data_IF_133239747935
#
_entry.id   IF_133239747935
#
_cell.length_a   1.000
_cell.length_b   1.000
_cell.length_c   1.000
_cell.angle_alpha   90.00
_cell.angle_beta   90.00
_cell.angle_gamma   90.00
#
_symmetry.space_group_name_H-M   'P 1'
#
loop_
_entity.id
_entity.type
_entity.pdbx_description
1 polymer ?
#
# COMPACT_ATOMS: atom_id res chain seq x y z
N UNK A 1 -5.59 -22.47 13.58
CA UNK A 1 -5.44 -23.16 11.95
C UNK A 1 -6.03 -24.68 11.98
N UNK A 2 -5.14 -25.62 12.45
CA UNK A 2 -5.50 -26.90 12.23
C UNK A 2 -7.31 -27.09 13.00
N UNK A 3 -6.57 -26.98 14.41
CA UNK A 3 -8.18 -26.81 15.10
C UNK A 3 -8.97 -26.79 14.77
N UNK A 4 -9.02 -25.58 14.25
CA UNK A 4 -10.80 -24.82 13.65
C UNK A 4 -10.86 -25.40 12.33
N UNK A 5 -10.01 -26.59 11.69
CA UNK A 5 -10.44 -27.33 10.25
C UNK A 5 -10.67 -28.47 11.19
N UNK A 6 -10.02 -29.03 12.03
CA UNK A 6 -10.86 -30.36 12.52
C UNK A 6 -11.99 -30.29 13.10
N UNK A 7 -12.09 -28.98 13.77
CA UNK A 7 -13.74 -28.56 14.74
C UNK A 7 -14.69 -28.30 13.32
N UNK A 8 -14.49 -27.95 12.28
CA UNK A 8 -15.42 -28.10 11.43
C UNK A 8 -15.54 -28.70 10.21
N UNK A 9 -14.57 -29.92 10.41
CA UNK A 9 -14.43 -31.23 9.63
C UNK A 9 -15.45 -32.15 10.05
N UNK A 10 -15.50 -31.90 11.64
CA UNK A 10 -16.32 -33.22 12.07
C UNK A 10 -17.56 -32.61 12.75
N UNK A 11 -18.48 -31.47 11.74
CA UNK A 11 -19.41 -30.66 11.63
C UNK A 11 -20.59 -31.47 10.99
N UNK A 12 -21.30 -32.61 11.28
CA UNK A 12 -21.93 -33.02 10.38
C UNK A 12 -23.12 -32.83 9.21
N UNK A 13 -23.45 -31.42 9.46
CA UNK A 13 -23.99 -30.73 8.34
C UNK A 13 -23.13 -30.16 6.80
N UNK A 14 -22.33 -30.30 6.54
CA UNK A 14 -21.34 -30.48 6.17
C UNK A 14 -21.66 -31.14 4.56
N UNK A 15 -22.45 -30.37 3.70
CA UNK A 15 -22.97 -30.92 2.10
C UNK A 15 -22.54 -32.43 1.83
N UNK A 16 -23.49 -33.26 2.28
CA UNK A 16 -23.83 -34.66 1.62
C UNK A 16 -23.52 -34.92 0.23
N UNK A 17 -22.92 -34.12 -0.37
CA UNK A 17 -22.70 -34.65 -1.86
C UNK A 17 -21.22 -34.32 -2.25
N UNK A 18 -20.49 -34.29 -1.43
CA UNK A 18 -18.25 -33.81 -0.80
C UNK A 18 -18.29 -35.54 -0.64
N UNK A 19 -16.76 -35.64 -1.66
CA UNK A 19 -16.49 -37.15 -0.23
C UNK A 19 -15.47 -36.17 0.83
N UNK A 20 -15.03 -36.91 1.60
CA UNK A 20 -14.66 -36.35 2.81
C UNK A 20 -13.15 -35.95 2.64
N UNK A 21 -12.40 -35.88 1.95
CA UNK A 21 -11.25 -35.76 1.45
C UNK A 21 -12.08 -34.18 0.53
N UNK A 22 -12.68 -34.45 -0.07
CA UNK A 22 -13.29 -33.22 -0.63
C UNK A 22 -13.82 -31.73 0.23
N UNK A 23 -14.30 -32.30 1.13
CA UNK A 23 -14.71 -31.64 2.36
C UNK A 23 -13.96 -30.49 3.25
N UNK A 24 -12.66 -31.86 3.58
CA UNK A 24 -11.32 -30.96 4.15
C UNK A 24 -10.38 -30.12 3.10
N UNK A 25 -10.37 -30.62 1.93
CA UNK A 25 -9.79 -29.52 1.18
C UNK A 25 -11.00 -28.09 1.05
N UNK A 26 -12.16 -28.41 0.71
CA UNK A 26 -13.40 -26.99 0.65
C UNK A 26 -12.98 -26.15 2.25
N UNK A 27 -13.19 -27.03 3.21
CA UNK A 27 -12.62 -26.28 4.85
C UNK A 27 -11.54 -25.39 4.47
N UNK A 28 -10.66 -25.79 3.97
CA UNK A 28 -9.08 -25.84 4.30
C UNK A 28 -9.16 -24.30 3.77
N UNK A 29 -9.44 -24.70 2.15
CA UNK A 29 -9.38 -22.90 1.09
C UNK A 29 -10.12 -22.43 1.75
N UNK A 30 -11.42 -22.15 2.23
CA UNK A 30 -12.03 -21.38 3.37
C UNK A 30 -11.59 -20.99 4.42
N UNK A 31 -10.82 -21.68 5.07
CA UNK A 31 -9.86 -21.45 6.65
C UNK A 31 -8.94 -20.07 6.17
N UNK A 32 -8.00 -20.56 4.99
CA UNK A 32 -7.41 -19.95 4.54
C UNK A 32 -7.54 -18.41 3.64
N UNK A 33 -8.89 -18.73 2.94
CA UNK A 33 -9.40 -17.40 2.47
C UNK A 33 -9.75 -16.22 3.70
N UNK A 34 -10.29 -16.41 4.42
CA UNK A 34 -10.55 -16.34 5.79
C UNK A 34 -9.48 -15.84 6.53
N UNK A 35 -8.50 -16.42 6.78
CA UNK A 35 -7.19 -15.77 7.58
C UNK A 35 -6.38 -14.45 6.55
N UNK A 36 -6.78 -14.93 5.01
CA UNK A 36 -5.97 -13.62 4.37
C UNK A 36 -6.90 -12.70 3.69
N UNK A 37 -7.79 -13.05 4.61
CA UNK A 37 -9.00 -11.86 4.21
C UNK A 37 -9.49 -10.82 5.43
N UNK A 38 -8.58 -11.23 6.72
CA UNK A 38 -8.94 -10.51 7.86
C UNK A 38 -8.93 -9.22 7.36
N UNK A 39 -9.83 -8.24 7.60
CA UNK A 39 -10.26 -6.84 7.86
C UNK A 39 -11.12 -6.12 6.24
N UNK A 40 -10.63 -4.78 6.36
CA UNK A 40 -10.81 -3.77 5.15
C UNK A 40 -10.08 -4.27 4.13
N UNK A 41 -10.54 -4.45 2.87
CA UNK A 41 -9.90 -4.17 1.35
C UNK A 41 -10.52 -3.04 0.80
N UNK A 42 -10.82 -2.11 1.24
CA UNK A 42 -11.02 -1.11 0.13
C UNK A 42 -10.64 0.14 0.98
N UNK A 43 -10.01 1.32 0.09
CA UNK A 43 -9.14 2.12 1.06
C UNK A 43 -10.53 3.46 1.50
N UNK A 44 -10.50 3.61 2.15
CA UNK A 44 -11.61 4.60 2.69
C UNK A 44 -11.67 6.10 2.72
N UNK A 45 -12.56 6.52 1.52
CA UNK A 45 -11.90 8.13 1.26
C UNK A 45 -11.64 8.91 2.49
N UNK A 46 -11.53 9.89 2.35
CA UNK A 46 -11.01 11.02 3.43
C UNK A 46 -12.70 11.79 3.54
N UNK A 47 -12.91 12.51 4.22
CA UNK A 47 -13.94 13.17 4.59
C UNK A 47 -13.89 14.89 3.80
N UNK A 48 -12.62 14.81 2.90
CA UNK A 48 -12.36 16.18 2.71
C UNK A 48 -11.00 15.70 1.47
N UNK A 49 -10.99 16.32 0.36
CA UNK A 49 -10.00 16.38 -0.76
C UNK A 49 -8.66 16.80 -0.80
N UNK A 50 -7.84 16.15 -0.91
CA UNK A 50 -7.38 15.09 -1.69
C UNK A 50 -7.63 13.86 -0.21
N UNK A 51 -8.19 12.75 -0.45
CA UNK A 51 -7.26 11.36 0.30
C UNK A 51 -5.82 11.15 0.08
N UNK A 52 -4.83 11.10 1.05
CA UNK A 52 -3.85 10.86 0.85
C UNK A 52 -3.30 9.32 1.43
N UNK A 53 -2.72 8.84 0.46
CA UNK A 53 -2.52 7.59 0.22
C UNK A 53 -0.92 7.58 0.56
N UNK A 54 -0.29 7.09 1.47
CA UNK A 54 1.46 6.69 1.45
C UNK A 54 1.64 5.22 1.23
N UNK A 55 2.23 5.19 0.44
CA UNK A 55 3.01 3.86 0.03
C UNK A 55 4.46 3.88 0.52
N UNK A 56 4.45 2.78 1.26
CA UNK A 56 5.88 2.28 1.98
C UNK A 56 6.26 1.23 1.28
N UNK A 57 7.54 0.38 1.62
CA UNK A 57 7.77 -0.59 1.38
C UNK A 57 9.65 -0.83 0.87
N UNK A 58 9.78 -1.96 1.05
CA UNK A 58 11.47 -2.01 0.65
C UNK A 58 11.53 -2.08 -0.65
N UNK A 59 13.12 -1.85 -1.17
CA UNK A 59 13.07 -1.74 -2.99
C UNK A 59 13.05 -3.26 -3.33
N UNK A 60 12.76 -3.15 -4.57
CA UNK A 60 11.93 -4.03 -5.28
C UNK A 60 10.65 -4.96 -5.30
N UNK A 61 9.82 -4.35 -3.67
CA UNK A 61 8.65 -5.09 -3.55
C UNK A 61 7.19 -3.97 -4.42
N UNK A 62 7.58 -3.11 -5.27
CA UNK A 62 6.79 -3.04 -6.15
C UNK A 62 6.07 -1.69 -5.80
N UNK A 63 6.25 -0.79 -4.90
CA UNK A 63 6.02 0.63 -4.47
C UNK A 63 5.55 1.02 -5.65
N UNK A 64 6.48 1.87 -6.84
CA UNK A 64 5.98 2.79 -7.98
C UNK A 64 4.98 2.36 -8.80
N UNK A 65 5.27 0.81 -8.99
CA UNK A 65 4.11 -0.22 -10.14
C UNK A 65 3.09 -0.17 -9.52
N UNK A 66 2.69 0.07 -8.23
CA UNK A 66 1.36 -0.53 -7.01
C UNK A 66 0.57 1.18 -7.21
N UNK A 67 1.71 2.02 -6.93
CA UNK A 67 1.46 3.53 -6.96
C UNK A 67 0.54 3.78 -8.46
N UNK A 68 1.31 3.46 -9.59
CA UNK A 68 0.52 3.45 -11.17
C UNK A 68 -0.70 2.76 -10.99
N UNK A 69 -0.92 1.48 -10.57
CA UNK A 69 -2.10 0.87 -10.74
C UNK A 69 -3.06 1.36 -9.87
N UNK A 70 -3.22 1.61 -8.39
CA UNK A 70 -3.78 2.54 -8.12
C UNK A 70 -4.46 3.61 -8.70
N UNK A 71 -3.81 4.63 -8.95
CA UNK A 71 -3.79 6.15 -10.30
C UNK A 71 -4.64 5.25 -11.19
N UNK A 72 -4.50 4.08 -11.85
CA UNK A 72 -5.15 3.47 -13.05
C UNK A 72 -6.67 2.98 -12.19
N UNK A 73 -6.40 2.48 -11.48
CA UNK A 73 -8.11 1.76 -10.49
C UNK A 73 -9.02 3.16 -10.64
N UNK A 74 -8.32 3.95 -9.34
CA UNK A 74 -9.37 5.30 -9.56
C UNK A 74 -9.58 6.29 -10.57
N UNK A 75 -8.75 5.76 -11.65
CA UNK A 75 -9.50 6.89 -12.96
C UNK A 75 -10.16 5.77 -13.82
N UNK A 76 -10.51 4.68 -13.38
CA UNK A 76 -10.94 3.96 -14.23
C UNK A 76 -12.56 4.08 -13.21
N UNK A 77 -12.81 3.94 -11.86
CA UNK A 77 -13.83 4.72 -11.17
C UNK A 77 -14.12 6.00 -11.33
N UNK A 78 -13.76 6.70 -12.68
CA UNK A 78 -14.55 8.05 -12.52
C UNK A 78 -13.57 9.26 -11.81
N UNK A 79 -12.52 8.52 -11.04
CA UNK A 79 -12.01 9.71 -9.87
C UNK A 79 -10.54 9.89 -10.17
N UNK A 80 -10.36 11.32 -9.97
CA UNK A 80 -8.91 12.08 -10.49
C UNK A 80 -7.91 11.79 -9.25
N UNK A 81 -6.86 11.30 -9.58
CA UNK A 81 -5.70 11.10 -8.73
C UNK A 81 -4.52 11.94 -9.39
N UNK A 82 -3.33 12.25 -8.15
CA UNK A 82 -2.18 12.99 -8.62
C UNK A 82 -1.37 11.51 -8.20
N UNK A 83 -0.18 11.44 -8.80
CA UNK A 83 0.70 10.53 -8.26
C UNK A 83 2.25 11.36 -7.74
N UNK A 84 2.38 10.99 -7.03
CA UNK A 84 3.79 11.62 -6.11
C UNK A 84 5.23 11.25 -6.00
N UNK A 85 5.83 12.17 -6.80
CA UNK A 85 7.38 11.08 -6.42
C UNK A 85 8.14 11.26 -5.26
N UNK A 86 8.01 10.65 -4.39
CA UNK A 86 8.50 11.18 -3.12
C UNK A 86 10.02 10.66 -2.82
N UNK A 87 10.87 10.65 -3.73
CA UNK A 87 12.29 9.77 -3.73
C UNK A 87 13.02 10.99 -4.76
N UNK A 88 13.36 11.47 -4.07
CA UNK A 88 14.29 12.90 -5.08
C UNK A 88 15.17 12.75 -5.09
N UNK A 89 16.31 11.82 -4.46
CA UNK A 89 17.33 11.43 -4.69
C UNK A 89 17.96 10.15 -5.54
N UNK A 90 16.59 9.51 -6.34
CA UNK A 90 16.63 8.70 -7.50
C UNK A 90 15.77 9.39 -8.73
N UNK A 91 16.90 9.79 -9.18
CA UNK A 91 15.97 10.24 -10.77
C UNK A 91 15.60 9.54 -11.59
N UNK A 92 16.02 8.29 -11.30
CA UNK A 92 15.69 6.82 -12.15
C UNK A 92 14.49 6.76 -11.40
N UNK A 93 13.90 6.67 -10.82
CA UNK A 93 12.46 6.43 -9.78
C UNK A 93 11.40 7.46 -10.20
N UNK A 94 11.96 8.74 -10.76
CA UNK A 94 10.71 9.64 -10.82
C UNK A 94 10.73 9.24 -12.21
N UNK A 95 11.61 9.03 -13.02
CA UNK A 95 11.60 9.30 -14.72
C UNK A 95 10.32 7.89 -14.74
N UNK A 96 10.42 6.60 -14.19
CA UNK A 96 9.89 5.19 -13.86
C UNK A 96 8.52 5.57 -13.61
N UNK A 97 7.96 6.59 -12.77
CA UNK A 97 6.80 7.02 -12.09
C UNK A 97 6.30 7.80 -12.91
N UNK A 98 6.67 9.23 -13.89
CA UNK A 98 6.45 9.18 -14.97
C UNK A 98 5.87 8.87 -15.63
N UNK A 99 6.93 8.27 -16.26
CA UNK A 99 6.63 6.79 -17.70
C UNK A 99 5.45 5.95 -17.28
N UNK A 100 5.32 5.17 -16.21
CA UNK A 100 3.83 5.14 -15.69
C UNK A 100 2.60 5.37 -15.55
N UNK A 101 2.90 7.10 -15.24
CA UNK A 101 1.95 7.72 -15.70
C UNK A 101 1.01 7.80 -16.87
N UNK A 102 2.15 8.49 -17.40
CA UNK A 102 2.18 8.97 -19.11
C UNK A 102 0.63 7.28 -19.55
N UNK A 103 1.30 6.42 -19.61
CA UNK A 103 1.21 4.86 -19.89
C UNK A 103 -0.27 4.82 -19.29
N UNK A 104 -0.54 5.64 -17.95
CA UNK A 104 -2.11 4.82 -17.41
C UNK A 104 -2.63 6.43 -17.51
N UNK A 105 -2.13 6.73 -17.91
CA UNK A 105 -2.53 8.91 -18.32
C UNK A 105 -3.24 9.20 -16.92
N UNK A 106 -2.45 9.13 -15.73
CA UNK A 106 -2.94 9.87 -14.53
C UNK A 106 -1.17 10.97 -14.44
N UNK A 107 -1.60 12.12 -13.86
CA UNK A 107 -0.56 13.36 -13.49
C UNK A 107 0.01 12.58 -13.03
N UNK A 108 1.69 13.35 -12.50
CA UNK A 108 2.91 13.16 -11.30
C UNK A 108 3.22 13.95 -11.31
N UNK A 109 3.02 14.63 -10.21
CA UNK A 109 4.26 15.69 -9.66
C UNK A 109 5.41 14.68 -9.09
N UNK A 110 6.11 15.89 -9.63
CA UNK A 110 7.97 15.34 -9.29
C UNK A 110 9.04 16.84 -9.36
N UNK A 111 9.85 16.92 -8.44
CA UNK A 111 10.52 17.67 -8.38
C UNK A 111 11.73 17.26 -7.82
N UNK A 112 12.70 17.40 -9.07
CA UNK A 112 13.96 17.29 -9.45
C UNK A 112 14.59 17.88 -8.18
N UNK A 113 16.09 17.32 -7.33
CA UNK A 113 16.99 18.49 -7.06
C UNK A 113 16.17 18.62 -5.43
N UNK A 114 15.38 18.21 -5.06
CA UNK A 114 14.56 19.05 -4.11
C UNK A 114 15.43 18.37 -2.62
N UNK A 115 15.44 18.62 -1.64
CA UNK A 115 16.65 18.34 -0.81
C UNK A 115 16.04 16.69 0.22
N UNK A 116 14.71 17.08 0.30
CA UNK A 116 14.15 16.07 0.95
C UNK A 116 12.97 15.49 0.38
N UNK A 117 12.16 13.91 1.18
CA UNK A 117 11.46 13.50 0.59
C UNK A 117 9.65 14.42 1.18
N UNK A 118 9.75 15.09 2.24
CA UNK A 118 8.86 15.44 3.28
C UNK A 118 8.57 16.71 2.44
N UNK A 119 9.47 17.69 1.75
CA UNK A 119 8.91 18.85 1.27
C UNK A 119 7.87 18.60 0.05
N UNK A 120 8.93 17.69 -0.49
CA UNK A 120 8.30 17.03 -1.91
C UNK A 120 6.74 16.40 -2.28
N UNK A 121 6.54 15.83 -0.48
CA UNK A 121 5.47 15.02 -0.83
C UNK A 121 3.98 16.17 -0.22
N UNK A 122 4.22 16.95 0.68
CA UNK A 122 3.88 17.86 0.67
C UNK A 122 3.39 19.01 0.04
N UNK A 123 4.09 19.37 -0.99
CA UNK A 123 3.74 20.44 -2.34
C UNK A 123 2.81 19.27 -3.24
N UNK A 124 3.17 17.89 -3.00
CA UNK A 124 2.41 17.10 -4.72
C UNK A 124 1.25 17.11 -3.93
N UNK A 125 0.89 16.84 -2.32
CA UNK A 125 -0.08 17.15 -1.51
C UNK A 125 -1.36 18.58 -1.62
N UNK A 126 -0.77 19.77 -1.33
CA UNK A 126 -0.91 20.86 -1.73
C UNK A 126 -1.50 20.90 -3.48
N UNK A 127 -0.76 20.66 -4.33
CA UNK A 127 -0.95 20.64 -5.70
C UNK A 127 -2.17 19.67 -6.11
N UNK A 128 -2.35 18.44 -5.39
CA UNK A 128 -3.35 17.68 -5.33
C UNK A 128 -4.50 18.81 -5.01
N UNK A 129 -4.72 19.05 -3.86
CA UNK A 129 -5.76 20.04 -3.37
C UNK A 129 -6.13 21.00 -4.64
N UNK A 130 -5.03 22.00 -5.31
CA UNK A 130 -5.45 22.59 -5.98
C UNK A 130 -5.89 22.37 -7.19
N UNK A 131 -5.75 21.09 -7.84
CA UNK A 131 -6.48 20.34 -9.11
C UNK A 131 -7.49 20.04 -8.55
N UNK A 132 -8.43 19.67 -7.16
CA UNK A 132 -9.40 19.41 -6.69
C UNK A 132 -9.20 17.42 -7.26
N UNK A 133 -8.29 16.99 -7.22
CA UNK A 133 -8.17 15.69 -6.70
C UNK A 133 -8.52 15.25 -5.98
N UNK A 134 -9.23 13.53 -6.30
CA UNK A 134 -9.78 13.34 -5.28
C UNK A 134 -8.83 12.03 -4.41
N UNK A 135 -7.65 11.91 -5.05
CA UNK A 135 -6.53 11.11 -4.77
C UNK A 135 -5.52 11.83 -4.28
N UNK A 136 -4.28 12.12 -3.53
CA UNK A 136 -3.30 11.88 -3.56
C UNK A 136 -2.32 10.70 -2.80
N UNK A 137 -1.54 10.51 -4.23
CA UNK A 137 -1.23 8.52 -3.87
C UNK A 137 0.53 9.41 -3.94
N UNK A 138 1.41 8.99 -2.52
CA UNK A 138 3.04 9.40 -2.49
C UNK A 138 3.73 8.07 -3.02
N UNK A 139 4.14 8.07 -3.62
CA UNK A 139 5.36 6.88 -3.62
C UNK A 139 7.03 7.47 -3.18
N UNK A 140 7.35 6.65 -2.14
CA UNK A 140 8.41 6.90 -1.26
C UNK A 140 9.68 5.82 -1.56
N UNK A 141 10.60 6.49 -1.26
CA UNK A 141 11.76 5.86 -1.47
C UNK A 141 12.16 4.24 -0.84
N UNK A 142 12.36 3.69 -1.35
CA UNK A 142 12.47 1.76 -0.91
C UNK A 142 14.30 1.69 -0.44
N UNK A 143 14.15 1.06 0.65
CA UNK A 143 15.47 0.65 1.07
C UNK A 143 15.86 -0.79 1.17
N UNK A 144 16.95 -1.27 0.91
CA UNK A 144 17.41 -2.71 1.04
C UNK A 144 16.78 -3.53 2.47
N UNK A 145 16.79 -2.46 3.52
CA UNK A 145 16.69 -3.12 4.93
C UNK A 145 15.84 -1.66 5.43
N UNK A 146 14.64 -2.44 6.31
CA UNK A 146 14.48 -1.25 6.95
C UNK A 146 15.36 -1.21 7.99
N UNK A 147 15.89 0.23 7.96
CA UNK A 147 16.91 0.90 9.17
C UNK A 147 16.11 2.29 9.68
N UNK A 148 16.91 2.79 10.28
CA UNK A 148 16.44 3.89 11.69
C UNK A 148 16.24 5.25 10.32
N UNK A 149 17.12 5.22 9.23
CA UNK A 149 17.52 6.54 8.34
C UNK A 149 16.18 6.05 7.66
N UNK A 150 15.31 4.71 7.04
CA UNK A 150 14.15 5.03 6.44
C UNK A 150 12.99 5.04 7.16
N UNK A 151 13.11 4.76 8.36
CA UNK A 151 12.18 4.70 9.44
C UNK A 151 12.00 6.61 9.67
N UNK A 152 12.91 7.01 9.88
CA UNK A 152 13.19 9.11 9.89
C UNK A 152 12.27 9.38 9.04
N UNK A 153 12.62 8.93 7.45
CA UNK A 153 12.00 9.49 6.20
C UNK A 153 10.89 9.47 6.13
N UNK A 154 10.12 8.25 6.50
CA UNK A 154 8.97 7.64 6.57
C UNK A 154 7.87 8.18 7.17
N UNK A 155 8.41 8.65 8.70
CA UNK A 155 7.79 9.40 9.70
C UNK A 155 7.52 10.97 9.34
N UNK A 156 9.08 11.68 8.69
CA UNK A 156 8.91 13.05 7.99
C UNK A 156 8.06 13.15 7.39
N UNK A 157 7.73 11.98 6.39
CA UNK A 157 7.13 12.08 5.34
C UNK A 157 5.45 12.23 6.26
N UNK A 158 5.17 11.41 6.66
CA UNK A 158 3.68 11.14 7.46
C UNK A 158 3.58 12.35 8.35
N UNK A 159 4.30 12.74 8.92
CA UNK A 159 4.19 14.17 9.23
C UNK A 159 3.73 14.72 8.93
N UNK A 160 4.41 15.47 7.64
CA UNK A 160 3.98 16.61 6.55
C UNK A 160 3.01 16.42 5.91
N UNK A 161 2.51 15.34 5.27
CA UNK A 161 1.09 15.10 4.74
C UNK A 161 -0.06 14.67 5.37
N UNK A 162 -0.05 14.26 6.48
CA UNK A 162 -1.00 13.39 7.38
C UNK A 162 -2.09 12.95 6.45
N UNK A 163 -1.36 11.18 6.13
CA UNK A 163 -1.99 10.81 5.17
C UNK A 163 -3.31 10.08 6.02
N UNK A 164 -4.64 9.33 4.95
CA UNK A 164 -5.78 9.01 5.88
C UNK A 164 -4.89 7.64 5.09
N UNK A 165 -4.56 6.94 4.54
CA UNK A 165 -4.01 5.67 4.62
C UNK A 165 -2.98 5.40 4.38
N UNK A 166 -2.14 4.22 4.68
CA UNK A 166 -0.37 4.11 4.55
C UNK A 166 -0.29 2.59 4.10
N UNK A 167 -0.39 2.54 2.89
CA UNK A 167 -0.24 1.04 2.52
C UNK A 167 1.37 0.49 2.22
N UNK A 168 1.82 -0.17 2.86
CA UNK A 168 2.99 -0.97 2.79
C UNK A 168 2.77 -2.31 1.86
N UNK A 169 3.69 -2.24 0.82
CA UNK A 169 4.22 -3.10 -0.31
C UNK A 169 4.96 -4.23 0.01
N UNK A 170 4.94 -5.10 0.37
CA UNK A 170 5.40 -6.51 0.04
C UNK A 170 5.73 -7.50 -0.38
N UNK A 171 6.60 -7.67 -0.95
CA UNK A 171 7.03 -8.85 -2.23
C UNK A 171 6.27 -10.37 -1.13
N UNK A 172 5.66 -10.81 -1.93
CA UNK A 172 5.24 -12.40 -1.49
C UNK A 172 6.78 -13.37 -1.38
N UNK A 173 7.83 -13.22 -2.23
CA UNK A 173 8.67 -14.37 -2.39
C UNK A 173 9.69 -13.59 -1.31
N UNK A 174 9.53 -12.83 -0.53
CA UNK A 174 10.91 -12.64 0.84
C UNK A 174 10.26 -13.54 1.97
N UNK A 175 8.86 -14.10 1.73
CA UNK A 175 8.41 -15.15 3.34
C UNK A 175 8.81 -14.71 4.42
N UNK A 176 9.39 -15.36 5.31
CA UNK A 176 9.13 -14.64 6.91
C UNK A 176 9.48 -13.26 6.97
N UNK A 177 10.73 -12.76 6.23
CA UNK A 177 11.36 -11.74 6.33
C UNK A 177 9.91 -10.56 6.11
N UNK A 178 9.12 -10.88 5.22
CA UNK A 178 7.96 -10.17 5.21
C UNK A 178 7.36 -9.47 6.50
N UNK A 179 7.46 -10.49 7.37
CA UNK A 179 6.21 -10.54 8.47
C UNK A 179 7.32 -9.38 9.37
N UNK A 180 8.22 -9.78 9.66
CA UNK A 180 9.53 -8.56 10.19
C UNK A 180 9.38 -7.17 9.72
N UNK A 181 8.99 -7.23 8.72
CA UNK A 181 8.97 -5.82 8.10
C UNK A 181 7.81 -5.37 8.00
N UNK A 182 7.11 -5.87 7.77
CA UNK A 182 5.47 -5.55 8.15
C UNK A 182 5.42 -5.14 9.98
N UNK A 183 5.88 -5.93 10.67
CA UNK A 183 6.01 -5.88 12.17
C UNK A 183 6.58 -4.41 12.47
N UNK A 184 7.58 -4.06 12.22
CA UNK A 184 8.63 -2.69 12.16
C UNK A 184 7.95 -1.64 11.76
N UNK A 185 7.41 -2.11 10.13
CA UNK A 185 6.51 -0.45 9.82
C UNK A 185 5.28 -0.47 10.33
N UNK A 186 4.39 -0.88 10.91
CA UNK A 186 3.19 -0.94 12.24
C UNK A 186 3.81 -0.03 13.08
N UNK A 187 4.46 -0.64 13.66
CA UNK A 187 5.62 0.32 15.02
C UNK A 187 5.47 2.23 14.61
N UNK A 188 5.52 2.20 12.98
CA UNK A 188 6.19 3.41 12.54
C UNK A 188 5.00 4.49 12.69
N UNK A 189 3.83 3.79 11.76
CA UNK A 189 2.33 4.01 11.68
C UNK A 189 1.77 4.35 12.88
N UNK A 190 1.92 3.55 13.97
CA UNK A 190 1.36 3.99 15.38
C UNK A 190 1.87 4.83 15.98
N UNK A 191 3.60 4.72 16.59
CA UNK A 191 4.01 6.06 16.78
C UNK A 191 4.02 7.71 16.24
N UNK A 192 3.77 7.62 14.90
CA UNK A 192 3.16 8.73 14.67
C UNK A 192 1.44 9.26 14.51
N UNK A 193 0.34 8.62 15.32
CA UNK A 193 -0.50 8.94 15.19
C UNK A 193 -1.01 9.21 17.02
N UNK A 194 0.06 9.70 17.35
CA UNK A 194 -0.02 9.96 18.95
C UNK A 194 1.12 11.67 19.07
#
# INVERSE_FOLDING_TARGET
FVASIRERALDQDLLRSLTPGQQVVKITNEELTRILTAGSHTLEPASGKPTVVLVAGLNGSGKTTTVAKLGAHMKKAGQQSLLIAADPHRPAAIDQLQALGRQVGVEVYARQGAENAASVAKEGVQRAGELEADWAIVDTAGRFQVDEELMAELEAIHRAVAPTETLLVLDAMTGQDAVRVAEESVEVARASCQ
#
